data_IF_842156172507
#
_entry.id   IF_842156172507
#
_cell.length_a   1.000
_cell.length_b   1.000
_cell.length_c   1.000
_cell.angle_alpha   90.00
_cell.angle_beta   90.00
_cell.angle_gamma   90.00
#
_symmetry.space_group_name_H-M   'P 1'
#
loop_
_entity.id
_entity.type
_entity.pdbx_description
1 polymer ?
#
# COMPACT_ATOMS: atom_id res chain seq x y z
N UNK A 1 -9.11 -12.18 -7.66
CA UNK A 1 -7.63 -11.49 -7.54
C UNK A 1 -6.66 -10.94 -6.62
N UNK A 2 -7.89 -10.44 -5.35
CA UNK A 2 -7.34 -10.22 -4.46
C UNK A 2 -6.33 -11.40 -3.63
N UNK A 3 -6.99 -12.43 -3.20
CA UNK A 3 -5.86 -13.33 -2.34
C UNK A 3 -5.05 -13.17 -3.49
N UNK A 4 -4.83 -13.20 -5.25
CA UNK A 4 -3.62 -14.76 -5.61
C UNK A 4 -2.39 -13.96 -5.32
N UNK A 5 -2.34 -12.67 -5.05
CA UNK A 5 -0.48 -12.10 -4.52
C UNK A 5 -0.44 -12.53 -3.04
N UNK A 6 -1.64 -12.34 -2.58
CA UNK A 6 -1.57 -12.70 -0.71
C UNK A 6 -1.09 -14.22 -0.76
N UNK A 7 -2.21 -15.16 -1.66
CA UNK A 7 -1.78 -16.45 -1.55
C UNK A 7 -0.45 -16.98 -2.19
N UNK A 8 0.03 -16.47 -3.04
CA UNK A 8 1.64 -16.83 -3.64
C UNK A 8 2.71 -16.18 -2.82
N UNK A 9 2.66 -15.07 -2.22
CA UNK A 9 3.86 -14.40 -1.77
C UNK A 9 3.40 -14.97 0.13
N UNK A 10 2.42 -14.98 0.43
CA UNK A 10 2.59 -15.90 2.29
C UNK A 10 2.79 -16.77 2.17
N UNK A 11 2.34 -17.48 1.07
CA UNK A 11 2.53 -19.31 1.54
C UNK A 11 4.16 -19.90 1.75
N UNK A 12 4.66 -18.54 1.39
CA UNK A 12 6.15 -19.05 1.32
C UNK A 12 6.87 -18.53 2.53
N UNK A 13 6.37 -17.30 3.20
CA UNK A 13 6.77 -17.44 4.70
C UNK A 13 6.49 -17.65 6.16
N UNK A 14 7.28 -18.67 6.56
CA UNK A 14 6.62 -19.57 7.75
C UNK A 14 6.18 -19.19 8.56
N UNK A 15 6.99 -18.13 9.46
CA UNK A 15 6.34 -17.10 10.31
C UNK A 15 4.77 -16.38 10.19
N UNK A 16 4.56 -16.36 9.26
CA UNK A 16 3.20 -15.26 9.69
C UNK A 16 2.19 -15.63 8.33
N UNK A 17 2.60 -17.15 7.83
CA UNK A 17 1.44 -18.53 7.66
C UNK A 17 -0.16 -18.51 7.91
N UNK A 18 0.75 -18.32 9.72
CA UNK A 18 -0.24 -18.83 10.54
C UNK A 18 -1.71 -17.77 10.26
N UNK A 19 -0.75 -16.10 11.14
CA UNK A 19 -1.50 -15.07 10.92
C UNK A 19 -1.93 -14.36 9.98
N UNK A 20 -1.83 -14.93 8.94
CA UNK A 20 -2.11 -15.01 7.62
C UNK A 20 -3.47 -15.68 7.13
N UNK A 21 -3.15 -17.14 7.54
CA UNK A 21 -4.54 -18.03 6.99
C UNK A 21 -5.69 -17.14 8.54
N UNK A 22 -5.75 -17.17 9.45
CA UNK A 22 -6.39 -16.67 10.50
C UNK A 22 -7.18 -15.25 9.54
N UNK A 23 -6.65 -14.35 8.92
CA UNK A 23 -6.89 -13.23 7.81
C UNK A 23 -7.70 -13.53 6.85
N UNK A 24 -7.46 -14.30 6.13
CA UNK A 24 -7.59 -15.37 5.29
C UNK A 24 -9.43 -16.05 5.60
N UNK A 25 -9.12 -16.40 6.31
CA UNK A 25 -10.56 -17.17 7.01
C UNK A 25 -11.49 -16.96 7.34
N UNK A 26 -11.53 -15.32 8.13
CA UNK A 26 -11.97 -14.32 8.29
C UNK A 26 -12.68 -13.43 7.19
N UNK A 27 -11.56 -13.16 6.00
CA UNK A 27 -12.37 -12.02 5.43
C UNK A 27 -12.86 -13.45 3.83
N UNK A 28 -12.64 -14.51 3.36
CA UNK A 28 -12.79 -15.15 2.63
C UNK A 28 -14.86 -15.05 2.54
N UNK A 29 -15.11 -14.60 1.30
CA UNK A 29 -16.57 -15.06 1.49
C UNK A 29 -16.94 -16.46 0.27
N UNK A 30 -18.00 -17.16 0.18
CA UNK A 30 -18.28 -18.08 -1.06
C UNK A 30 -17.43 -17.74 -2.32
N UNK A 31 -17.95 -16.45 -3.26
CA UNK A 31 -17.65 -15.83 -4.06
C UNK A 31 -16.28 -16.09 -4.50
N UNK A 32 -14.90 -15.92 -3.38
CA UNK A 32 -13.88 -15.62 -3.44
C UNK A 32 -13.09 -17.00 -3.69
N UNK A 33 -13.72 -18.16 -3.30
CA UNK A 33 -13.00 -19.39 -3.41
C UNK A 33 -13.39 -19.76 -5.32
N UNK A 34 -11.65 -20.14 -5.45
CA UNK A 34 -11.11 -19.93 -7.21
C UNK A 34 -11.12 -21.78 -6.70
N UNK A 35 -10.89 -22.54 -7.90
CA UNK A 35 -10.31 -24.15 -8.04
C UNK A 35 -8.47 -23.71 -8.02
N UNK A 36 -8.10 -22.26 -8.41
CA UNK A 36 -6.43 -21.76 -8.64
C UNK A 36 -6.10 -22.16 -7.13
N UNK A 37 -6.71 -21.65 -5.79
CA UNK A 37 -6.72 -21.41 -4.42
C UNK A 37 -6.56 -22.56 -3.70
N UNK A 38 -7.74 -23.36 -4.09
CA UNK A 38 -7.89 -24.97 -3.79
C UNK A 38 -6.42 -25.82 -4.01
N UNK A 39 -6.15 -25.60 -5.65
CA UNK A 39 -5.01 -26.15 -5.87
C UNK A 39 -3.75 -26.14 -5.13
N UNK A 40 -3.43 -24.40 -4.81
CA UNK A 40 -2.11 -24.02 -4.04
C UNK A 40 -2.65 -24.59 -2.49
N UNK A 41 -3.38 -24.31 -1.83
CA UNK A 41 -3.51 -24.77 -0.74
C UNK A 41 -3.25 -26.54 -0.63
N UNK A 42 -3.26 -27.41 -1.42
CA UNK A 42 -3.07 -28.65 -1.74
C UNK A 42 -1.59 -28.82 -1.91
N UNK A 43 -1.05 -28.42 -2.86
CA UNK A 43 0.44 -28.22 -3.21
C UNK A 43 1.14 -27.68 -1.73
N UNK A 44 0.62 -26.97 -1.34
CA UNK A 44 1.08 -25.93 0.27
C UNK A 44 0.58 -27.60 1.35
N UNK A 45 0.12 -27.89 1.23
CA UNK A 45 -0.37 -28.94 2.22
C UNK A 45 0.64 -30.54 2.12
N UNK A 46 0.84 -30.50 0.33
CA UNK A 46 1.80 -31.54 0.39
C UNK A 46 3.79 -30.97 1.03
N UNK A 47 4.19 -30.06 0.98
CA UNK A 47 5.36 -29.44 1.29
C UNK A 47 5.98 -30.14 3.27
N UNK A 48 4.45 -30.32 3.28
CA UNK A 48 4.53 -30.57 5.23
C UNK A 48 4.54 -31.93 5.73
N UNK A 49 5.22 -32.54 5.80
CA UNK A 49 4.95 -34.16 6.02
C UNK A 49 3.87 -34.52 7.26
N UNK A 50 3.52 -33.53 7.93
CA UNK A 50 2.07 -33.70 8.69
C UNK A 50 1.74 -32.09 8.32
N UNK A 51 -0.09 -31.87 7.55
CA UNK A 51 -0.44 -31.18 7.06
C UNK A 51 -0.90 -29.95 8.78
N UNK A 52 -0.31 -28.23 8.58
CA UNK A 52 -0.31 -27.49 9.54
C UNK A 52 -2.10 -27.61 9.68
N UNK A 53 -2.78 -27.41 10.85
CA UNK A 53 -3.54 -27.02 11.65
C UNK A 53 -4.83 -26.11 10.75
N UNK A 54 -3.93 -24.97 10.51
CA UNK A 54 -4.88 -23.80 9.86
C UNK A 54 -4.50 -23.94 8.32
N UNK A 55 -4.22 -24.39 7.74
CA UNK A 55 -3.85 -25.27 6.04
C UNK A 55 -5.44 -26.01 6.22
N UNK A 56 -5.50 -27.00 7.26
CA UNK A 56 -6.93 -27.72 7.42
C UNK A 56 -7.75 -27.40 7.48
N UNK A 57 -7.77 -25.53 8.70
CA UNK A 57 -9.25 -24.45 8.85
C UNK A 57 -9.43 -24.15 7.63
N UNK A 58 -8.31 -23.28 6.41
CA UNK A 58 -9.35 -23.09 5.23
C UNK A 58 -9.16 -23.90 4.16
N UNK A 59 -8.63 -25.09 4.09
CA UNK A 59 -9.49 -26.60 2.83
C UNK A 59 -10.81 -26.42 3.89
N UNK A 60 -11.32 -26.46 4.87
CA UNK A 60 -12.45 -27.20 5.52
C UNK A 60 -13.84 -25.91 5.22
N UNK A 61 -12.76 -24.40 4.91
CA UNK A 61 -13.78 -23.42 4.81
C UNK A 61 -14.02 -23.41 3.46
N UNK A 62 -13.05 -23.46 2.83
CA UNK A 62 -13.36 -23.78 1.19
C UNK A 62 -14.40 -25.25 0.55
N UNK A 63 -14.08 -26.04 1.53
CA UNK A 63 -14.98 -27.08 1.38
C UNK A 63 -16.69 -26.69 1.99
N UNK A 64 -16.83 -26.34 3.04
CA UNK A 64 -18.12 -25.63 3.12
C UNK A 64 -18.81 -24.62 2.47
N UNK A 65 -18.04 -23.97 1.33
CA UNK A 65 -18.74 -22.69 0.51
C UNK A 65 -18.61 -23.39 -0.95
N UNK A 66 -17.78 -24.10 -1.44
CA UNK A 66 -17.64 -24.74 -2.82
C UNK A 66 -17.11 -26.40 -2.83
N UNK A 67 -17.89 -27.04 -1.99
CA UNK A 67 -17.58 -28.52 -1.87
C UNK A 67 -17.16 -29.21 -2.91
N UNK A 68 -17.15 -28.91 -4.68
CA UNK A 68 -17.36 -29.56 -5.60
C UNK A 68 -15.55 -29.02 -6.35
N UNK A 69 -15.22 -28.19 -5.57
CA UNK A 69 -14.11 -27.64 -5.72
C UNK A 69 -12.57 -28.50 -4.69
N UNK A 70 -13.30 -29.30 -3.65
CA UNK A 70 -12.43 -29.60 -2.65
C UNK A 70 -12.22 -30.80 -2.78
N UNK A 71 -11.45 -32.22 -2.40
CA UNK A 71 -11.20 -33.04 -2.22
C UNK A 71 -12.18 -33.68 -1.11
N UNK A 72 -12.46 -34.83 -1.17
CA UNK A 72 -13.87 -35.19 -0.27
C UNK A 72 -12.93 -35.76 1.01
N UNK A 73 -11.86 -36.28 1.30
CA UNK A 73 -11.34 -36.05 2.18
C UNK A 73 -10.00 -35.87 3.10
N UNK A 74 -10.56 -34.54 3.73
CA UNK A 74 -10.16 -33.74 4.40
C UNK A 74 -10.07 -33.97 5.41
N UNK A 75 -9.31 -34.15 6.05
CA UNK A 75 -9.43 -34.48 8.05
C UNK A 75 -9.96 -33.25 8.35
N UNK A 76 -10.90 -33.62 9.46
CA UNK A 76 -11.50 -32.78 10.64
C UNK A 76 -11.03 -32.26 11.53
N UNK A 77 -10.65 -30.57 11.68
CA UNK A 77 -10.05 -30.08 12.83
C UNK A 77 -11.56 -29.45 13.46
N UNK A 78 -11.07 -29.39 14.77
CA UNK A 78 -11.92 -28.36 15.64
C UNK A 78 -11.16 -26.95 15.12
N UNK A 79 -12.48 -25.87 15.04
CA UNK A 79 -11.81 -24.46 14.24
C UNK A 79 -11.39 -23.41 15.69
N UNK A 80 -11.63 -24.06 16.68
CA UNK A 80 -11.42 -23.39 17.70
C UNK A 80 -10.71 -23.44 18.50
N UNK A 81 -9.75 -24.58 18.19
CA UNK A 81 -8.71 -25.37 18.56
C UNK A 81 -7.30 -24.80 17.86
N UNK A 82 -7.94 -23.43 16.66
CA UNK A 82 -6.70 -23.63 15.71
C UNK A 82 -6.16 -22.02 15.79
N UNK A 83 -7.56 -21.01 16.12
CA UNK A 83 -7.37 -19.91 16.66
C UNK A 83 -8.30 -19.49 17.13
N UNK A 84 -8.17 -18.70 18.33
CA UNK A 84 -8.99 -18.07 19.26
C UNK A 84 -9.91 -16.77 17.87
N UNK A 85 -11.27 -16.62 18.69
CA UNK A 85 -12.06 -16.02 17.70
C UNK A 85 -11.48 -14.43 17.39
N UNK A 86 -10.86 -13.40 16.58
CA UNK A 86 -11.29 -12.30 16.29
C UNK A 86 -11.98 -11.73 16.97
N UNK A 87 -11.52 -10.68 18.17
CA UNK A 87 -12.75 -9.83 18.94
C UNK A 87 -13.91 -8.98 17.71
N UNK A 88 -14.54 -9.08 18.13
CA UNK A 88 -16.54 -8.78 17.43
C UNK A 88 -15.52 -7.16 15.98
N UNK A 89 -15.18 -6.45 17.49
CA UNK A 89 -14.59 -5.08 16.51
C UNK A 89 -13.62 -5.19 15.71
N UNK A 90 -12.54 -5.82 15.96
CA UNK A 90 -11.46 -5.65 14.84
C UNK A 90 -12.18 -6.79 13.53
N UNK A 91 -13.03 -8.09 13.92
CA UNK A 91 -13.60 -8.86 12.69
C UNK A 91 -14.54 -7.74 11.85
N UNK A 92 -15.66 -6.30 12.70
CA UNK A 92 -16.41 -6.00 12.03
C UNK A 92 -15.41 -4.96 11.12
N UNK A 93 -14.19 -4.32 11.72
CA UNK A 93 -13.15 -3.40 11.31
C UNK A 93 -12.41 -3.45 9.98
N UNK A 94 -12.52 -5.08 9.71
CA UNK A 94 -11.31 -5.84 8.98
C UNK A 94 -12.18 -6.03 7.65
N UNK A 95 -13.73 -6.55 8.07
CA UNK A 95 -14.70 -6.41 6.80
C UNK A 95 -15.22 -5.12 6.32
N UNK A 96 -15.30 -4.45 7.05
CA UNK A 96 -16.11 -2.79 6.78
C UNK A 96 -14.22 -2.74 5.90
N UNK A 97 -13.26 -3.10 5.99
CA UNK A 97 -11.87 -2.54 5.41
C UNK A 97 -11.68 -3.14 3.93
N UNK A 98 -12.61 -4.58 3.80
CA UNK A 98 -12.63 -5.09 2.37
C UNK A 98 -13.70 -4.86 2.17
N UNK A 99 -14.79 -4.44 2.07
CA UNK A 99 -15.63 -4.14 1.59
C UNK A 99 -15.57 -2.09 1.35
N UNK A 100 -15.28 -1.71 1.93
CA UNK A 100 -14.80 -0.67 1.32
C UNK A 100 -13.71 -0.50 -0.02
N UNK A 101 -12.45 -1.06 0.22
CA UNK A 101 -11.96 -1.97 -0.86
C UNK A 101 -12.75 -2.12 -2.37
N UNK A 102 -13.80 -3.22 -2.12
CA UNK A 102 -14.72 -3.28 -3.08
C UNK A 102 -15.60 -2.00 -3.88
N UNK A 103 -15.93 -1.42 -2.66
CA UNK A 103 -16.73 -0.59 -3.30
C UNK A 103 -16.21 0.74 -3.82
N UNK A 104 -14.38 0.67 -3.25
CA UNK A 104 -13.45 1.99 -3.84
C UNK A 104 -13.03 1.26 -5.09
N UNK A 105 -13.09 -0.38 -5.48
CA UNK A 105 -13.28 -0.61 -6.59
C UNK A 105 -13.99 -0.49 -7.91
N UNK A 106 -15.46 -0.58 -7.14
CA UNK A 106 -16.34 -0.72 -8.02
C UNK A 106 -16.83 1.03 -8.38
N UNK A 107 -16.16 1.77 -7.45
CA UNK A 107 -16.34 3.76 -7.34
C UNK A 107 -15.15 3.97 -7.76
N UNK A 108 -14.03 3.50 -8.67
CA UNK A 108 -13.34 4.02 -8.57
C UNK A 108 -12.82 4.81 -10.29
N UNK A 109 -14.16 5.27 -10.35
CA UNK A 109 -14.08 6.56 -10.82
C UNK A 109 -13.97 7.67 -9.63
N UNK A 110 -12.78 8.06 -9.11
CA UNK A 110 -12.09 9.11 -9.06
C UNK A 110 -12.72 10.06 -7.85
N UNK A 111 -14.04 10.05 -6.85
CA UNK A 111 -14.74 11.10 -6.62
C UNK A 111 -14.68 11.32 -5.11
N UNK A 112 -14.61 10.21 -4.47
CA UNK A 112 -14.75 10.31 -2.99
C UNK A 112 -13.14 10.86 -1.75
N UNK A 113 -12.06 10.63 -2.46
CA UNK A 113 -10.55 11.05 -1.39
C UNK A 113 -10.30 11.59 -2.27
N UNK A 114 -10.61 12.35 -3.26
CA UNK A 114 -9.43 13.73 -3.52
C UNK A 114 -10.25 14.40 -4.62
N UNK A 115 -10.76 14.99 -3.37
CA UNK A 115 -11.53 17.07 -3.70
C UNK A 115 -10.15 18.07 -3.48
N UNK A 116 -8.86 17.53 -3.43
CA UNK A 116 -8.02 18.41 -2.58
C UNK A 116 -7.51 19.16 -4.78
N UNK A 117 -7.99 18.75 -5.80
CA UNK A 117 -8.18 19.42 -6.69
C UNK A 117 -8.72 20.98 -7.04
N UNK A 118 -9.81 20.69 -6.40
CA UNK A 118 -10.95 21.66 -6.34
C UNK A 118 -10.36 22.58 -5.21
N UNK A 119 -10.03 22.37 -3.97
CA UNK A 119 -9.13 23.22 -3.15
C UNK A 119 -7.96 23.91 -4.00
N UNK A 120 -7.42 22.86 -4.52
CA UNK A 120 -5.95 23.91 -5.55
C UNK A 120 -6.57 24.84 -6.26
N UNK A 121 -7.54 24.50 -6.95
CA UNK A 121 -8.42 25.09 -8.27
C UNK A 121 -9.10 26.32 -7.84
N UNK A 122 -9.25 26.05 -6.32
CA UNK A 122 -9.79 28.01 -5.60
C UNK A 122 -8.45 28.52 -5.25
N UNK A 123 -7.16 28.17 -4.71
CA UNK A 123 -6.30 28.09 -4.14
C UNK A 123 -5.60 29.14 -5.51
N UNK A 124 -5.46 28.28 -7.26
CA UNK A 124 -4.99 29.29 -8.21
C UNK A 124 -5.60 30.52 -8.37
N UNK A 125 -6.87 30.63 -8.03
CA UNK A 125 -7.96 31.73 -8.64
C UNK A 125 -8.00 32.54 -7.38
N UNK A 126 -7.86 32.65 -6.38
CA UNK A 126 -7.80 33.11 -5.59
C UNK A 126 -7.32 34.59 -5.28
N UNK A 127 -6.80 35.75 -5.07
CA UNK A 127 -5.60 36.81 -5.45
C UNK A 127 -5.43 36.64 -3.86
N UNK A 128 -5.68 35.98 -2.59
CA UNK A 128 -4.98 35.46 -1.23
C UNK A 128 -3.96 34.44 -1.57
N UNK A 129 -2.98 34.76 -1.07
CA UNK A 129 -1.61 34.02 -1.36
C UNK A 129 -1.83 33.09 -0.16
N UNK A 130 -2.93 32.64 0.21
CA UNK A 130 -2.98 31.73 0.97
C UNK A 130 -3.00 30.04 0.79
N UNK A 131 -2.56 29.01 1.12
CA UNK A 131 -2.83 27.58 0.96
C UNK A 131 -3.26 26.60 2.19
N UNK A 132 -3.96 25.93 1.47
CA UNK A 132 -4.68 25.07 2.74
C UNK A 132 -3.41 23.67 3.30
N UNK A 133 -2.72 23.73 4.29
CA UNK A 133 -2.40 22.47 4.58
C UNK A 133 -2.76 21.16 4.74
N UNK A 134 -2.26 19.97 3.44
CA UNK A 134 -3.25 19.14 3.52
C UNK A 134 -3.00 18.22 4.60
N UNK A 135 -3.85 17.61 4.98
CA UNK A 135 -3.40 16.44 6.18
C UNK A 135 -2.63 15.27 5.73
N UNK A 136 -2.02 14.79 6.72
CA UNK A 136 -1.63 13.37 6.76
C UNK A 136 -1.98 12.59 5.88
N UNK A 137 -2.89 12.03 6.17
CA UNK A 137 -3.72 10.76 5.39
C UNK A 137 -4.19 11.46 4.02
N UNK A 138 -4.01 12.39 3.51
CA UNK A 138 -4.62 12.58 2.14
C UNK A 138 -3.04 12.40 1.62
N UNK A 139 -1.89 13.46 2.32
CA UNK A 139 -0.67 13.08 1.64
C UNK A 139 0.03 11.48 1.57
N UNK A 140 -0.06 10.60 2.71
CA UNK A 140 0.06 9.63 2.84
C UNK A 140 -0.25 8.65 2.72
N UNK A 141 -1.88 8.90 2.20
CA UNK A 141 -2.97 7.63 1.77
C UNK A 141 -2.79 7.75 0.48
N UNK A 142 -2.44 8.47 -0.35
CA UNK A 142 -2.20 8.92 -1.83
C UNK A 142 -1.06 8.30 -2.29
N UNK A 143 0.12 8.44 -1.43
CA UNK A 143 1.52 8.25 -1.34
C UNK A 143 1.21 6.55 -1.30
N UNK A 144 0.75 5.64 -0.33
CA UNK A 144 1.07 4.64 -0.32
C UNK A 144 -0.27 3.64 -1.07
N UNK A 145 -1.38 4.41 -2.05
CA UNK A 145 -2.24 4.02 -2.36
C UNK A 145 -1.83 2.96 -3.94
N UNK A 146 -2.40 2.57 -4.05
CA UNK A 146 -2.23 1.38 -5.15
C UNK A 146 -2.44 1.96 -6.89
N UNK A 147 -2.82 3.13 -6.87
CA UNK A 147 -2.34 4.30 -8.17
C UNK A 147 -1.41 5.42 -8.21
N UNK A 148 -0.98 4.78 -9.25
CA UNK A 148 -0.20 5.87 -9.77
C UNK A 148 -0.19 6.84 -9.86
N UNK A 149 -1.70 7.27 -10.55
CA UNK A 149 -2.15 8.42 -10.88
C UNK A 149 -2.28 9.20 -9.54
N UNK A 150 -2.46 8.84 -8.13
CA UNK A 150 -2.78 9.25 -6.74
C UNK A 150 -1.36 9.64 -6.52
N UNK A 151 -0.31 8.68 -6.63
CA UNK A 151 1.02 9.10 -6.59
C UNK A 151 1.77 10.31 -7.13
N UNK A 152 1.40 10.20 -8.46
CA UNK A 152 1.62 11.20 -9.24
C UNK A 152 0.84 12.53 -8.84
N UNK A 153 -0.36 12.39 -8.71
CA UNK A 153 -0.62 13.71 -7.81
C UNK A 153 -0.29 13.87 -6.91
N UNK A 154 0.52 13.05 -5.65
CA UNK A 154 0.77 14.16 -4.60
C UNK A 154 1.88 14.44 -4.51
N UNK A 155 2.39 13.76 -5.16
CA UNK A 155 4.18 14.62 -6.38
C UNK A 155 3.77 15.93 -6.55
N UNK A 156 3.03 15.94 -7.77
CA UNK A 156 2.73 16.98 -8.52
C UNK A 156 2.33 18.32 -7.31
N UNK A 157 0.90 18.22 -6.16
CA UNK A 157 0.85 19.20 -5.04
C UNK A 157 2.04 18.92 -4.78
N UNK A 158 2.75 18.43 -4.24
CA UNK A 158 4.38 18.80 -3.26
C UNK A 158 5.10 19.73 -4.31
N UNK A 159 5.36 19.32 -5.54
CA UNK A 159 6.36 20.21 -6.44
C UNK A 159 5.48 21.72 -6.49
N UNK A 160 3.89 21.97 -6.50
CA UNK A 160 3.17 23.30 -6.64
C UNK A 160 3.45 23.86 -4.92
N UNK A 161 3.54 23.18 -4.07
CA UNK A 161 3.99 23.81 -2.52
C UNK A 161 5.20 24.71 -2.65
N UNK A 162 6.19 23.74 -3.03
CA UNK A 162 7.49 24.02 -3.49
C UNK A 162 7.42 25.53 -4.06
N UNK A 163 7.03 25.36 -5.23
CA UNK A 163 6.73 26.57 -6.20
C UNK A 163 6.09 28.11 -6.03
N UNK A 164 5.36 27.81 -4.52
CA UNK A 164 4.49 28.64 -3.76
C UNK A 164 5.32 29.44 -2.64
N UNK A 165 6.27 27.97 -2.28
CA UNK A 165 7.10 29.21 -0.76
C UNK A 165 7.71 29.64 -1.59
N UNK A 166 8.24 30.04 -2.67
CA UNK A 166 9.06 31.33 -3.54
C UNK A 166 8.29 32.86 -3.61
N UNK A 167 6.93 32.54 -3.66
CA UNK A 167 6.16 33.99 -3.93
C UNK A 167 5.54 34.38 -2.62
N UNK A 168 4.97 33.72 -1.31
CA UNK A 168 4.12 34.37 -0.68
C UNK A 168 5.03 34.16 1.00
N UNK A 169 5.41 35.65 0.76
CA UNK A 169 5.94 36.37 2.59
C UNK A 169 4.71 37.22 2.84
N UNK A 170 3.86 37.98 2.31
CA UNK A 170 3.23 38.77 3.01
C UNK A 170 1.83 38.77 3.47
N UNK A 171 1.31 37.83 3.78
CA UNK A 171 0.09 37.40 4.03
C UNK A 171 -0.34 37.16 5.81
N UNK A 172 0.42 35.94 6.03
CA UNK A 172 0.89 35.27 7.05
C UNK A 172 1.35 35.64 8.23
N UNK A 173 1.27 35.52 9.74
CA UNK A 173 2.25 35.49 10.57
C UNK A 173 3.49 34.84 10.29
N UNK A 174 4.49 35.15 10.28
CA UNK A 174 5.93 34.07 10.01
C UNK A 174 5.99 32.67 10.25
N UNK A 175 5.21 32.79 12.17
CA UNK A 175 5.51 31.81 12.48
C UNK A 175 4.93 30.71 12.02
N UNK A 176 3.21 30.67 11.80
CA UNK A 176 2.20 29.70 11.17
C UNK A 176 2.97 29.44 9.88
N UNK A 177 3.50 30.50 9.11
CA UNK A 177 4.29 30.27 7.46
C UNK A 177 5.06 29.43 7.62
N UNK A 178 6.13 29.77 8.91
CA UNK A 178 7.21 28.73 8.69
C UNK A 178 7.08 27.28 9.39
N UNK A 179 5.78 26.94 10.16
CA UNK A 179 5.74 25.92 10.36
C UNK A 179 5.22 25.35 9.81
N UNK A 180 3.89 25.87 8.79
CA UNK A 180 3.70 25.11 7.28
C UNK A 180 4.52 24.41 6.54
N UNK A 181 5.54 25.94 6.32
CA UNK A 181 6.09 25.09 4.98
C UNK A 181 7.02 23.67 5.42
N UNK A 182 7.46 23.96 7.24
CA UNK A 182 8.36 22.52 7.85
C UNK A 182 7.35 21.30 7.41
N UNK A 183 6.04 21.38 7.69
CA UNK A 183 5.60 20.24 7.14
C UNK A 183 5.19 19.89 6.27
N UNK A 184 5.11 20.46 5.13
CA UNK A 184 5.69 20.15 3.74
C UNK A 184 6.97 19.50 3.56
N UNK A 185 7.82 20.16 4.38
CA UNK A 185 9.37 19.39 3.63
C UNK A 185 9.72 18.44 4.18
N UNK A 186 8.82 18.11 5.02
CA UNK A 186 8.92 16.88 6.00
C UNK A 186 8.26 15.83 4.82
N UNK A 187 6.55 16.47 4.62
CA UNK A 187 6.23 15.11 3.48
C UNK A 187 7.00 14.65 2.65
N UNK A 188 7.50 15.99 1.70
CA UNK A 188 8.23 15.75 0.22
C UNK A 188 9.47 15.06 0.92
N UNK A 189 10.27 15.23 2.36
CA UNK A 189 11.74 14.25 2.28
C UNK A 189 11.09 13.20 2.44
N UNK A 190 9.73 12.52 3.41
CA UNK A 190 9.77 11.20 3.60
C UNK A 190 9.59 10.35 2.28
N UNK A 191 8.54 11.09 1.47
CA UNK A 191 8.43 10.62 -0.16
C UNK A 191 9.62 10.57 -1.13
N UNK A 192 10.40 11.78 -1.00
CA UNK A 192 11.74 11.89 -1.75
C UNK A 192 12.52 10.15 -1.37
N UNK A 193 13.22 10.22 0.51
CA UNK A 193 13.47 9.31 1.00
C UNK A 193 13.10 7.77 1.12
N UNK A 194 11.33 7.64 0.51
CA UNK A 194 11.44 6.24 0.22
C UNK A 194 11.57 6.27 -1.19
N UNK A 195 10.94 7.22 -1.93
CA UNK A 195 11.16 6.75 -3.45
C UNK A 195 12.55 6.87 -3.88
N UNK A 196 13.46 7.22 -3.38
CA UNK A 196 14.98 7.16 -4.51
C UNK A 196 15.65 7.06 -3.20
N UNK A 197 16.12 7.21 -2.06
CA UNK A 197 17.27 6.63 -1.20
C UNK A 197 16.90 5.42 -0.42
N UNK A 198 16.27 4.88 -0.20
CA UNK A 198 15.61 2.92 0.11
C UNK A 198 16.13 3.57 1.84
N UNK A 199 15.05 4.96 2.61
CA UNK A 199 15.46 5.09 3.86
C UNK A 199 13.89 5.27 4.33
N UNK A 200 12.98 5.05 3.91
CA UNK A 200 11.32 5.03 4.27
C UNK A 200 11.27 4.26 6.31
N UNK A 201 11.78 3.48 5.92
CA UNK A 201 11.99 2.26 7.34
C UNK A 201 13.12 3.17 8.67
N UNK A 202 14.33 2.68 7.87
CA UNK A 202 15.16 2.92 9.01
C UNK A 202 15.73 4.29 9.32
N UNK A 203 15.14 5.64 8.40
CA UNK A 203 15.04 6.93 8.63
C UNK A 203 12.97 7.55 9.05
N UNK A 204 12.65 6.14 9.54
CA UNK A 204 11.11 6.86 9.93
C UNK A 204 10.88 7.72 11.64
N UNK A 205 12.09 7.72 12.25
CA UNK A 205 12.33 8.79 13.53
C UNK A 205 12.41 10.05 12.99
N UNK A 206 12.92 10.42 11.97
CA UNK A 206 13.04 11.80 11.21
C UNK A 206 11.78 12.38 10.52
N UNK A 207 11.05 11.43 10.03
CA UNK A 207 9.90 11.53 9.30
C UNK A 207 8.78 11.41 9.64
N UNK A 208 7.42 11.81 9.25
CA UNK A 208 6.20 11.55 9.96
C UNK A 208 5.89 9.78 9.34
N UNK A 209 5.49 9.61 8.38
CA UNK A 209 4.86 8.44 7.72
C UNK A 209 4.87 7.51 8.19
N UNK A 210 6.02 7.00 9.20
CA UNK A 210 6.32 5.45 9.66
C UNK A 210 6.53 5.79 10.75
N UNK A 211 6.68 7.06 11.28
CA UNK A 211 7.07 7.25 12.85
C UNK A 211 6.74 7.03 13.91
N UNK A 212 5.51 6.15 14.13
CA UNK A 212 4.67 5.81 15.28
C UNK A 212 4.72 4.36 15.22
N UNK A 213 5.60 3.68 14.14
CA UNK A 213 5.86 2.00 14.03
C UNK A 213 6.51 1.64 15.04
N UNK A 214 5.95 1.03 15.94
CA UNK A 214 7.15 0.40 16.93
C UNK A 214 8.37 -0.28 16.68
N UNK A 215 9.75 -0.55 17.00
CA UNK A 215 10.51 -1.30 16.62
C UNK A 215 10.21 -2.70 16.95
N UNK A 216 8.93 -3.23 17.88
CA UNK A 216 8.65 -4.58 17.77
C UNK A 216 7.95 -4.90 16.17
N UNK A 217 7.21 -4.28 15.69
CA UNK A 217 6.57 -4.53 14.50
C UNK A 217 7.92 -4.59 13.49
N UNK A 218 8.86 -3.74 13.10
CA UNK A 218 9.88 -3.48 12.54
C UNK A 218 10.87 -4.73 12.57
N UNK A 219 10.76 -5.21 13.71
CA UNK A 219 11.93 -6.83 13.64
C UNK A 219 10.63 -7.94 13.22
N UNK A 220 9.33 -8.00 13.70
CA UNK A 220 8.59 -9.16 13.22
C UNK A 220 8.28 -8.93 11.92
N UNK A 221 8.71 -7.74 10.83
CA UNK A 221 9.23 -7.86 9.36
C UNK A 221 9.86 -7.88 8.98
N UNK A 222 11.02 -8.11 9.77
CA UNK A 222 12.24 -7.64 8.94
C UNK A 222 12.79 -9.36 8.42
N UNK A 223 12.01 -9.88 7.85
CA UNK A 223 12.13 -11.39 6.86
C UNK A 223 13.05 -11.07 5.45
N UNK A 224 12.43 -9.76 5.29
CA UNK A 224 13.22 -8.66 3.94
C UNK A 224 13.84 -7.49 4.55
N UNK A 225 14.30 -6.68 3.57
CA UNK A 225 14.92 -5.29 3.25
C UNK A 225 13.30 -4.42 3.52
N UNK A 226 13.09 -3.80 4.25
CA UNK A 226 11.36 -2.84 4.51
C UNK A 226 12.15 -1.66 3.34
N UNK A 227 12.81 -1.04 3.95
CA UNK A 227 13.14 0.34 3.30
C UNK A 227 13.40 0.15 1.50
N UNK A 228 13.05 -1.18 1.29
CA UNK A 228 13.14 -0.93 -0.92
C UNK A 228 11.98 -1.22 -0.77
N UNK A 229 11.22 -1.49 0.04
CA UNK A 229 9.58 -1.60 -0.25
C UNK A 229 8.83 -0.27 -1.13
N UNK A 230 9.06 1.01 -0.92
CA UNK A 230 8.73 2.30 -1.09
C UNK A 230 9.18 2.69 -2.33
N UNK A 231 9.95 1.99 -2.72
CA UNK A 231 11.01 3.30 -3.67
C UNK A 231 10.41 2.71 -4.93
N UNK A 232 10.44 3.55 -6.01
CA UNK A 232 10.37 3.56 -7.35
C UNK A 232 10.29 2.78 -8.16
N UNK A 233 10.82 1.46 -7.99
CA UNK A 233 11.12 0.47 -8.32
C UNK A 233 9.93 -0.19 -7.93
N UNK A 234 9.71 -0.58 -6.39
CA UNK A 234 8.92 -1.80 -5.52
C UNK A 234 7.36 -1.18 -5.33
N UNK A 235 7.69 0.29 -5.88
CA UNK A 235 6.14 1.11 -4.62
C UNK A 235 5.30 0.37 -5.29
N UNK A 236 4.50 -0.10 -4.53
CA UNK A 236 3.07 -1.24 -4.43
C UNK A 236 2.24 -0.61 -5.87
N UNK A 237 2.13 0.81 -5.93
CA UNK A 237 1.61 1.42 -7.43
C UNK A 237 2.12 1.18 -8.34
N UNK A 238 3.33 1.29 -8.82
CA UNK A 238 3.86 0.78 -9.53
C UNK A 238 4.55 -0.78 -10.37
N UNK A 239 4.22 -1.52 -9.40
CA UNK A 239 4.32 -2.89 -9.52
C UNK A 239 3.95 -3.67 -10.81
N UNK A 240 2.50 -3.14 -11.14
CA UNK A 240 1.82 -3.99 -11.98
C UNK A 240 2.31 -3.35 -13.74
N UNK A 241 2.96 -1.92 -13.33
CA UNK A 241 3.59 -0.98 -14.94
C UNK A 241 4.86 -1.89 -15.25
N UNK A 242 5.82 -2.20 -13.95
CA UNK A 242 6.77 -2.68 -14.34
C UNK A 242 6.91 -3.98 -14.73
N UNK A 243 6.06 -4.64 -14.03
CA UNK A 243 5.56 -6.16 -14.64
C UNK A 243 4.81 -6.27 -16.39
N UNK A 244 4.19 -5.33 -16.80
CA UNK A 244 3.99 -5.34 -17.74
C UNK A 244 5.24 -5.14 -19.11
N UNK A 245 5.51 -3.97 -18.55
CA UNK A 245 6.59 -3.65 -19.30
C UNK A 245 7.94 -4.67 -19.75
N UNK A 246 8.17 -5.21 -18.74
CA UNK A 246 8.89 -6.55 -18.45
C UNK A 246 8.15 -7.67 -19.58
N UNK A 247 7.36 -7.93 -19.34
CA UNK A 247 6.81 -8.88 -20.42
C UNK A 247 6.64 -8.01 -22.00
N UNK A 248 6.51 -7.19 -22.07
CA UNK A 248 7.09 -6.69 -23.34
C UNK A 248 8.55 -6.52 -23.93
N UNK A 249 9.20 -6.84 -23.22
CA UNK A 249 10.66 -6.85 -23.50
C UNK A 249 11.54 -5.83 -22.76
N UNK A 250 11.05 -4.29 -22.33
CA UNK A 250 11.51 -3.60 -21.51
C UNK A 250 11.84 -3.72 -19.83
N UNK A 251 13.19 -4.00 -19.75
CA UNK A 251 13.89 -4.63 -18.31
C UNK A 251 13.90 -3.55 -17.71
N UNK A 252 12.77 -3.14 -16.51
CA UNK A 252 12.91 -2.16 -15.59
C UNK A 252 13.58 -2.76 -14.60
N UNK A 253 14.57 -2.88 -14.10
CA UNK A 253 15.29 -3.24 -13.34
C UNK A 253 16.14 -2.47 -12.15
N UNK A 254 16.33 -1.22 -12.74
CA UNK A 254 16.99 -0.30 -11.92
C UNK A 254 15.92 1.17 -11.47
N UNK A 255 16.42 1.98 -10.48
CA UNK A 255 15.86 3.33 -10.55
C UNK A 255 15.63 4.15 -11.13
N UNK A 256 17.03 4.38 -11.85
CA UNK A 256 17.01 4.83 -13.44
C UNK A 256 15.95 4.38 -14.18
N UNK A 257 16.00 2.99 -14.54
CA UNK A 257 15.15 2.36 -15.68
C UNK A 257 13.55 3.23 -14.95
N UNK A 258 12.93 2.90 -13.81
CA UNK A 258 12.08 3.21 -13.26
C UNK A 258 11.31 4.35 -13.62
N UNK A 259 12.58 5.37 -12.94
CA UNK A 259 12.67 7.04 -13.11
C UNK A 259 12.06 7.72 -14.48
N UNK A 260 12.82 6.80 -15.59
CA UNK A 260 12.31 6.79 -17.16
C UNK A 260 10.82 6.16 -17.53
N UNK A 261 10.48 5.07 -16.80
CA UNK A 261 9.30 4.72 -17.03
C UNK A 261 8.39 5.59 -16.72
N UNK A 262 8.62 6.51 -15.11
CA UNK A 262 7.89 7.41 -14.30
C UNK A 262 7.29 8.58 -15.83
N UNK A 263 8.51 9.33 -16.38
CA UNK A 263 8.72 10.59 -17.03
C UNK A 263 7.79 10.27 -18.32
N UNK A 264 7.28 8.77 -18.67
CA UNK A 264 6.33 9.00 -19.68
C UNK A 264 4.82 8.51 -19.13
N UNK A 265 4.84 7.68 -17.76
CA UNK A 265 3.50 7.12 -17.38
C UNK A 265 3.01 8.20 -16.84
N UNK A 266 4.01 8.61 -15.75
CA UNK A 266 3.26 9.45 -14.43
C UNK A 266 4.49 10.49 -14.35
N UNK A 267 4.52 11.71 -15.53
CA UNK A 267 5.26 12.36 -15.24
C UNK A 267 5.72 13.00 -14.02
N UNK A 268 4.93 14.11 -12.81
CA UNK A 268 4.98 14.33 -12.40
C UNK A 268 5.97 13.85 -10.62
N UNK A 269 5.95 12.38 -10.49
CA UNK A 269 6.65 11.83 -9.54
C UNK A 269 8.44 11.90 -10.32
N UNK A 270 8.49 12.17 -11.75
CA UNK A 270 10.06 12.19 -12.15
C UNK A 270 10.36 13.64 -11.86
N UNK A 271 9.18 14.19 -12.40
CA UNK A 271 9.65 16.16 -11.65
C UNK A 271 10.02 16.30 -10.33
N UNK A 272 9.20 15.33 -9.86
CA UNK A 272 9.48 15.92 -7.92
C UNK A 272 11.12 15.02 -7.67
N UNK A 273 10.94 13.64 -8.46
CA UNK A 273 12.40 13.56 -7.83
C UNK A 273 13.63 14.26 -8.91
N UNK A 274 13.52 14.65 -9.94
CA UNK A 274 14.53 15.63 -10.16
C UNK A 274 14.64 17.02 -9.35
N UNK A 275 13.51 17.48 -8.54
CA UNK A 275 13.72 18.82 -7.75
C UNK A 275 14.12 18.45 -6.56
N UNK A 276 14.23 17.08 -5.85
CA UNK A 276 14.88 17.14 -5.06
C UNK A 276 16.17 16.35 -4.67
N UNK A 277 16.65 15.72 -5.86
CA UNK A 277 17.84 15.49 -6.44
C UNK A 277 19.20 16.78 -6.83
N UNK A 278 18.27 17.83 -7.03
CA UNK A 278 19.39 18.59 -7.34
C UNK A 278 19.59 20.18 -6.29
N UNK A 279 19.59 20.08 -4.97
CA UNK A 279 19.49 20.28 -3.88
C UNK A 279 20.60 19.54 -2.94
#
# INVERSE_FOLDING_TARGET
MYYDVFFYTMLQKKKLERHIARLIYVLTRPEDVTRRDVLRLLVLQKKYSKPPKHIIALLSLFKSYKPELVPEKIQSVNIESVWKPISEFIRLALEDARDRMEIQQSRQSTQTYFNWNVICTLESHSHVETWTLPPRAVIYGAFISKSCALLSRVCKLLLRYRQMRTRSYQIMPSDIYEERIRIICIYANDIHKALWYDESFSDRKNGILLSNLSNKVIKDLGDCDLDILLNIVNHYAVLPYRYTMNKTGLNISTKEDAKTMALYYYPAVNEFLAAFTSD
#
